data_IF_834920705370
#
_entry.id   IF_834920705370
#
_cell.length_a   1.000
_cell.length_b   1.000
_cell.length_c   1.000
_cell.angle_alpha   90.00
_cell.angle_beta   90.00
_cell.angle_gamma   90.00
#
_symmetry.space_group_name_H-M   'P 1'
#
loop_
_entity.id
_entity.type
_entity.pdbx_description
1 polymer ?
#
# COMPACT_ATOMS: atom_id res chain seq x y z
N UNK A 1 -1.62 11.71 19.61
CA UNK A 1 -1.38 10.68 18.81
C UNK A 1 -0.74 9.96 18.36
N UNK A 2 -0.60 8.81 18.43
CA UNK A 2 1.00 7.79 18.16
C UNK A 2 0.33 7.45 16.83
N UNK A 3 -0.16 7.99 16.08
CA UNK A 3 -0.29 7.27 14.67
C UNK A 3 0.98 7.30 13.78
N UNK A 4 0.43 6.69 12.30
CA UNK A 4 1.73 7.08 11.45
C UNK A 4 0.59 7.31 10.05
N UNK A 5 1.35 8.65 9.19
CA UNK A 5 0.94 8.42 7.93
C UNK A 5 1.64 7.59 6.89
N UNK A 6 0.73 7.41 6.16
CA UNK A 6 0.69 6.63 5.40
C UNK A 6 0.63 7.78 3.55
N UNK A 7 1.84 7.69 2.89
CA UNK A 7 2.01 8.41 1.63
C UNK A 7 2.62 7.51 0.61
N UNK A 8 1.71 7.95 -0.60
CA UNK A 8 1.60 7.38 -1.98
C UNK A 8 2.20 7.96 -3.10
N UNK A 9 4.14 8.08 -2.63
CA UNK A 9 4.62 8.86 -3.83
C UNK A 9 4.37 7.88 -5.13
N UNK A 10 3.51 8.24 -5.94
CA UNK A 10 2.91 7.55 -7.11
C UNK A 10 4.13 7.25 -8.65
N UNK A 11 5.09 8.14 -9.04
CA UNK A 11 5.99 8.14 -9.18
C UNK A 11 7.56 7.69 -8.72
N UNK A 12 7.47 7.16 -7.75
CA UNK A 12 8.32 5.97 -6.98
C UNK A 12 8.18 4.61 -6.83
N UNK A 13 7.00 3.88 -7.00
CA UNK A 13 6.52 3.18 -7.15
C UNK A 13 6.36 2.17 -6.04
N UNK A 14 5.98 2.86 -4.70
CA UNK A 14 6.07 2.88 -3.29
C UNK A 14 4.58 3.60 -2.09
N UNK A 15 4.76 2.72 -1.39
CA UNK A 15 4.12 3.52 -0.28
C UNK A 15 5.08 3.68 0.68
N UNK A 16 4.32 4.94 1.58
CA UNK A 16 5.85 5.21 2.70
C UNK A 16 5.05 5.17 4.15
N UNK A 17 5.24 4.51 5.29
CA UNK A 17 4.81 5.26 6.77
C UNK A 17 6.13 6.06 6.75
N UNK A 18 5.18 7.00 7.90
CA UNK A 18 5.72 8.76 8.19
C UNK A 18 5.54 8.74 9.29
N UNK A 19 6.30 8.76 10.42
CA UNK A 19 5.80 9.88 11.36
C UNK A 19 5.41 11.22 11.18
N UNK A 20 4.16 11.75 12.09
CA UNK A 20 3.79 12.39 11.42
C UNK A 20 4.41 13.75 12.40
N UNK A 21 4.65 13.42 13.22
CA UNK A 21 5.70 15.01 14.04
C UNK A 21 6.97 15.17 13.41
N UNK A 22 7.73 14.72 12.31
CA UNK A 22 9.03 14.85 11.60
C UNK A 22 9.02 15.02 10.69
N UNK A 23 7.73 13.81 9.65
CA UNK A 23 8.45 13.57 8.34
C UNK A 23 9.13 12.33 7.87
N UNK A 24 9.47 12.15 8.78
CA UNK A 24 10.74 10.67 8.71
C UNK A 24 10.12 9.57 8.02
N UNK A 25 10.58 9.29 7.09
CA UNK A 25 10.00 7.84 6.36
C UNK A 25 10.25 6.41 7.15
N UNK A 26 10.05 5.92 7.97
CA UNK A 26 10.18 4.33 8.87
C UNK A 26 10.20 3.34 8.41
N UNK A 27 9.01 3.14 6.85
CA UNK A 27 9.05 1.99 6.31
C UNK A 27 8.45 2.45 4.84
N UNK A 28 9.01 1.51 4.01
CA UNK A 28 8.50 1.62 2.51
C UNK A 28 8.32 0.15 1.78
N UNK A 29 7.21 -0.09 1.05
CA UNK A 29 6.53 -0.51 0.59
C UNK A 29 6.48 -0.52 -1.14
N UNK A 30 7.65 -1.41 -1.69
CA UNK A 30 7.76 -1.65 -3.30
C UNK A 30 6.41 -2.31 -4.25
N UNK A 31 6.41 -1.12 -4.60
CA UNK A 31 5.37 -1.77 -5.96
C UNK A 31 5.80 -2.41 -7.00
N UNK A 32 5.37 -3.16 -7.95
CA UNK A 32 6.05 -3.36 -9.51
C UNK A 32 5.46 -2.41 -10.45
N UNK A 33 4.81 -1.42 -9.99
CA UNK A 33 4.41 0.12 -10.98
C UNK A 33 3.78 1.09 -10.15
N UNK A 34 3.19 2.28 -11.00
CA UNK A 34 2.55 3.97 -10.47
C UNK A 34 1.71 3.13 -9.20
N UNK A 35 1.59 3.68 -8.11
CA UNK A 35 0.38 3.76 -7.10
C UNK A 35 -0.12 5.35 -7.08
N UNK A 36 -1.20 5.08 -7.68
CA UNK A 36 -2.18 6.08 -7.94
C UNK A 36 -3.17 6.44 -6.92
N UNK A 37 -3.38 5.60 -6.16
CA UNK A 37 -4.38 5.79 -4.98
C UNK A 37 -3.55 5.55 -3.26
N UNK A 38 -4.35 5.98 -2.53
CA UNK A 38 -3.66 5.51 -0.98
C UNK A 38 -3.71 4.00 -0.36
N UNK A 39 -2.77 3.39 0.22
CA UNK A 39 -2.88 2.17 0.38
C UNK A 39 -4.30 1.98 1.79
N UNK A 40 -4.73 0.88 1.53
CA UNK A 40 -5.70 0.56 2.38
C UNK A 40 -4.71 -0.09 3.66
N UNK A 41 -4.77 0.68 4.75
CA UNK A 41 -3.78 -0.19 6.60
C UNK A 41 -5.17 -0.28 7.06
N UNK A 42 -4.92 -1.21 7.94
CA UNK A 42 -5.20 -1.85 9.30
C UNK A 42 -4.10 -2.80 10.40
N UNK A 43 -4.87 -3.30 10.91
CA UNK A 43 -4.00 -4.12 11.62
C UNK A 43 -3.24 -5.30 11.66
N UNK A 44 -3.79 -6.38 9.93
CA UNK A 44 -3.47 -6.75 9.76
C UNK A 44 -2.70 -6.57 8.55
N UNK A 45 -1.95 -5.33 8.35
CA UNK A 45 -1.01 -4.98 7.03
C UNK A 45 -1.85 -3.70 6.45
N UNK A 46 -0.79 -3.67 5.57
CA UNK A 46 -1.02 -2.98 4.14
C UNK A 46 -1.42 -3.40 2.71
N UNK A 47 -2.63 -2.64 2.14
CA UNK A 47 -3.00 -3.44 0.58
C UNK A 47 -2.79 -2.46 0.00
N UNK A 48 -2.06 -2.56 -1.34
CA UNK A 48 -1.74 -1.67 -2.02
C UNK A 48 -2.44 -1.96 -3.97
N UNK A 49 -2.06 -1.28 -4.40
CA UNK A 49 -2.79 -1.80 -5.84
C UNK A 49 -1.51 -0.44 -6.61
N UNK A 50 -1.31 -0.87 -7.67
CA UNK A 50 -0.56 -0.19 -8.94
C UNK A 50 -0.85 -0.39 -10.26
N UNK A 51 -0.12 0.31 -11.18
CA UNK A 51 -0.84 0.54 -12.89
C UNK A 51 -0.09 -1.51 -12.39
N UNK A 52 -0.26 -2.04 -13.71
CA UNK A 52 -0.16 -2.99 -14.42
C UNK A 52 -0.65 -4.65 -14.15
N UNK A 53 -1.83 -4.21 -13.51
CA UNK A 53 -2.81 -5.49 -12.64
C UNK A 53 -1.99 -5.64 -11.59
N UNK A 54 -1.15 -5.48 -10.58
CA UNK A 54 -0.40 -5.75 -9.18
C UNK A 54 -1.67 -5.20 -8.25
N UNK A 55 -1.29 -6.28 -7.62
CA UNK A 55 -2.35 -6.10 -5.97
C UNK A 55 -1.70 -6.57 -4.68
N UNK A 56 -1.37 -6.25 -3.88
CA UNK A 56 0.02 -6.92 -2.44
C UNK A 56 -0.62 -6.44 -1.35
N UNK A 57 -0.67 -7.81 -0.71
CA UNK A 57 -0.38 -7.28 0.97
C UNK A 57 1.18 -7.27 1.00
N UNK A 58 0.69 -6.44 2.17
CA UNK A 58 2.73 -5.97 3.35
C UNK A 58 1.85 -6.29 4.26
N UNK A 59 3.16 -6.83 5.25
CA UNK A 59 3.22 -6.78 7.00
C UNK A 59 3.37 -5.21 7.08
N UNK A 60 2.72 -5.07 8.41
CA UNK A 60 3.54 -3.93 9.22
C UNK A 60 4.70 -3.14 9.16
N UNK A 61 5.90 -4.19 8.43
CA UNK A 61 7.31 -4.47 8.50
C UNK A 61 8.20 -4.06 6.96
N UNK A 62 7.01 -4.00 6.13
CA UNK A 62 7.25 -4.09 4.66
C UNK A 62 7.35 -5.57 3.56
N UNK A 63 7.38 -6.66 4.88
CA UNK A 63 7.12 -8.09 3.96
C UNK A 63 6.42 -8.09 3.37
N UNK A 64 6.50 -9.03 2.16
CA UNK A 64 5.34 -9.29 1.08
C UNK A 64 4.40 -10.17 2.00
N UNK A 65 3.08 -10.33 2.44
CA UNK A 65 2.52 -11.28 2.57
C UNK A 65 2.32 -12.25 1.59
N UNK A 66 1.19 -11.38 0.34
CA UNK A 66 0.26 -12.09 -0.99
C UNK A 66 0.67 -10.91 -1.97
N UNK A 67 0.85 -11.30 -3.01
CA UNK A 67 0.45 -10.71 -4.27
C UNK A 67 0.23 -11.07 -5.76
N UNK A 68 -0.80 -10.60 -6.10
CA UNK A 68 -1.78 -11.06 -7.39
C UNK A 68 -1.41 -10.32 -8.68
N UNK A 69 -1.16 -10.54 -9.89
CA UNK A 69 -1.84 -9.51 -10.92
C UNK A 69 -3.15 -9.94 -11.77
N UNK A 70 -3.88 -8.97 -11.52
CA UNK A 70 -5.11 -9.46 -12.17
C UNK A 70 -5.42 -9.59 -13.31
N UNK A 71 -4.60 -8.80 -14.51
CA UNK A 71 -4.64 -8.85 -15.68
C UNK A 71 -5.61 -8.06 -16.43
N UNK A 72 -6.06 -7.13 -15.62
CA UNK A 72 -6.80 -5.79 -15.79
C UNK A 72 -6.59 -4.90 -16.48
N UNK A 73 -5.24 -4.63 -16.77
CA UNK A 73 -4.78 -3.31 -18.02
C UNK A 73 -3.78 -2.71 -16.07
N UNK A 74 -3.92 -1.22 -16.97
CA UNK A 74 -3.32 -0.44 -15.86
C UNK A 74 -4.13 0.21 -14.96
N UNK A 75 -5.34 0.19 -15.16
CA UNK A 75 -6.25 0.93 -14.19
C UNK A 75 -6.81 0.08 -13.79
N UNK A 76 -6.79 -0.11 -11.75
CA UNK A 76 -7.57 -0.90 -10.79
C UNK A 76 -7.56 -0.77 -10.04
N UNK A 77 -7.25 0.20 -9.10
CA UNK A 77 -8.20 1.31 -8.64
C UNK A 77 -7.53 2.15 -8.05
N UNK A 78 -8.42 3.76 -7.23
CA UNK A 78 -8.06 4.67 -6.45
C UNK A 78 -7.63 4.86 -5.10
N UNK A 79 -8.72 3.74 -4.67
CA UNK A 79 -8.62 3.06 -2.92
C UNK A 79 -9.29 1.78 -2.85
N UNK A 80 -8.27 1.02 -2.01
CA UNK A 80 -9.22 -0.32 -1.15
C UNK A 80 -9.75 0.03 -0.30
N UNK A 81 -11.21 0.04 -0.49
CA UNK A 81 -11.82 0.79 0.67
C UNK A 81 -12.73 -0.38 2.13
N UNK A 82 -11.91 -1.26 1.91
CA UNK A 82 -12.34 -2.69 2.90
C UNK A 82 -11.49 -3.99 3.02
N UNK A 83 -10.95 -4.64 3.90
CA UNK A 83 -10.50 -5.53 4.11
C UNK A 83 -11.05 -6.43 5.43
N UNK A 84 -12.21 -7.33 5.10
CA UNK A 84 -12.73 -8.18 6.40
C UNK A 84 -11.98 -9.07 6.59
N UNK A 85 -11.43 -9.68 7.51
CA UNK A 85 -11.00 -11.06 8.28
C UNK A 85 -12.45 -11.53 8.62
N UNK A 86 -13.03 -12.47 7.87
CA UNK A 86 -13.72 -13.42 8.36
C UNK A 86 -13.68 -14.13 9.49
N UNK A 87 -14.70 -13.85 10.82
CA UNK A 87 -14.59 -14.80 11.87
C UNK A 87 -14.32 -16.23 12.02
#
# INVERSE_FOLDING_TARGET
>A
MNGYLYLAPTFRDEFWKVKPETGTIVERYEMPGHVWGAPLVDISGIYGASTGGYVIKFRQDGSVVWRVNTGLGDFIAEAIVEAWANA
#
